data_IF_399570167628
#
_entry.id   IF_399570167628
#
_cell.length_a   1.000
_cell.length_b   1.000
_cell.length_c   1.000
_cell.angle_alpha   90.00
_cell.angle_beta   90.00
_cell.angle_gamma   90.00
#
_symmetry.space_group_name_H-M   'P 1'
#
loop_
_entity.id
_entity.type
_entity.pdbx_description
1 polymer ?
#
# COMPACT_ATOMS: atom_id res chain seq x y z
N UNK A 1 -7.69 -8.86 -28.85
CA UNK A 1 -8.21 -7.77 -28.60
C UNK A 1 -7.52 -7.35 -27.05
N UNK A 2 -6.89 -6.15 -26.45
CA UNK A 2 -6.82 -5.70 -24.99
C UNK A 2 -7.78 -5.69 -23.96
N UNK A 3 -9.42 -6.12 -24.42
CA UNK A 3 -10.07 -5.69 -23.98
C UNK A 3 -10.71 -7.51 -23.11
N UNK A 4 -10.12 -8.31 -24.60
CA UNK A 4 -10.55 -9.46 -24.14
C UNK A 4 -10.01 -10.00 -22.94
N UNK A 5 -8.25 -9.82 -22.97
CA UNK A 5 -7.12 -10.32 -22.01
C UNK A 5 -7.87 -9.58 -20.58
N UNK A 6 -8.17 -8.16 -20.73
CA UNK A 6 -8.60 -7.89 -19.44
C UNK A 6 -9.70 -8.75 -18.58
N UNK A 7 -10.82 -8.73 -19.57
CA UNK A 7 -11.85 -9.69 -19.28
C UNK A 7 -11.63 -11.11 -18.89
N UNK A 8 -10.31 -11.38 -19.07
CA UNK A 8 -9.94 -12.71 -18.60
C UNK A 8 -9.22 -12.66 -17.00
N UNK A 9 -8.33 -11.70 -16.76
CA UNK A 9 -7.91 -11.02 -15.36
C UNK A 9 -9.39 -11.10 -14.36
N UNK A 10 -9.43 -12.41 -13.53
CA UNK A 10 -10.20 -12.54 -12.69
C UNK A 10 -9.69 -12.59 -11.14
N UNK A 11 -10.02 -11.19 -10.38
CA UNK A 11 -8.90 -10.94 -9.60
C UNK A 11 -10.49 -12.10 -7.65
N UNK A 12 -10.91 -12.19 -8.91
CA UNK A 12 -11.99 -13.12 -7.62
C UNK A 12 -11.64 -14.63 -7.52
N UNK A 13 -10.42 -14.58 -8.64
CA UNK A 13 -9.73 -16.31 -8.75
C UNK A 13 -8.68 -16.28 -7.70
N UNK A 14 -8.76 -17.24 -7.22
CA UNK A 14 -7.29 -17.45 -6.26
C UNK A 14 -6.25 -17.84 -7.22
N UNK A 15 -6.28 -18.26 -8.23
CA UNK A 15 -4.95 -18.35 -9.28
C UNK A 15 -4.63 -17.52 -9.95
N UNK A 16 -5.05 -16.48 -9.84
CA UNK A 16 -5.05 -15.06 -10.99
C UNK A 16 -4.44 -14.51 -10.15
N UNK A 17 -3.05 -14.19 -11.59
CA UNK A 17 -2.03 -12.86 -10.73
C UNK A 17 -2.45 -11.84 -10.15
N UNK A 18 -3.83 -11.16 -10.80
CA UNK A 18 -4.12 -9.92 -10.15
C UNK A 18 -4.04 -9.98 -8.66
N UNK A 19 -4.75 -11.15 -8.14
CA UNK A 19 -5.05 -11.47 -6.81
C UNK A 19 -4.21 -11.38 -5.99
N UNK A 20 -2.81 -11.78 -6.26
CA UNK A 20 -2.06 -11.79 -5.97
C UNK A 20 -1.34 -9.94 -5.56
N UNK A 21 -1.25 -8.96 -6.75
CA UNK A 21 -1.31 -7.93 -6.77
C UNK A 21 -1.95 -6.88 -6.14
N UNK A 22 -3.24 -7.12 -6.10
CA UNK A 22 -4.13 -6.77 -5.31
C UNK A 22 -3.78 -7.02 -3.55
N UNK A 23 -3.16 -8.25 -3.20
CA UNK A 23 -3.37 -8.14 -2.22
C UNK A 23 -2.25 -7.47 -1.43
N UNK A 24 -0.68 -7.70 -2.31
CA UNK A 24 0.46 -6.58 -2.02
C UNK A 24 0.15 -5.04 -2.08
N UNK A 25 -0.82 -4.84 -2.68
CA UNK A 25 -0.96 -2.86 -2.51
C UNK A 25 -2.25 -2.46 -1.75
N UNK A 26 -2.80 -3.37 -1.39
CA UNK A 26 -4.22 -3.30 -0.27
C UNK A 26 -3.83 -3.89 1.01
N UNK A 27 -2.76 -4.10 1.01
CA UNK A 27 -2.32 -4.83 2.67
C UNK A 27 -1.87 -3.17 3.36
N UNK A 28 -2.23 -3.19 4.52
CA UNK A 28 -1.85 -1.99 5.51
C UNK A 28 -0.22 -1.53 5.29
N UNK A 29 1.04 -2.12 5.17
CA UNK A 29 1.95 -1.63 5.11
C UNK A 29 2.10 -1.30 3.75
N UNK A 30 1.80 -2.75 2.55
CA UNK A 30 2.12 -2.15 1.04
C UNK A 30 1.29 -0.78 0.99
N UNK A 31 0.04 -0.03 0.90
CA UNK A 31 -1.27 0.90 0.82
C UNK A 31 -0.25 2.13 1.47
N UNK A 32 0.14 1.90 2.88
CA UNK A 32 0.75 3.31 3.73
C UNK A 32 2.24 3.78 3.03
N UNK A 33 3.08 2.81 2.84
CA UNK A 33 4.48 2.63 1.68
C UNK A 33 4.54 3.51 0.38
N UNK A 34 3.57 2.93 -0.23
CA UNK A 34 3.16 3.51 -1.52
C UNK A 34 2.70 4.85 -1.60
N UNK A 35 1.53 5.52 -0.44
CA UNK A 35 1.22 7.00 0.25
C UNK A 35 2.34 7.57 0.55
N UNK A 36 2.95 7.11 1.25
CA UNK A 36 3.89 7.94 1.63
C UNK A 36 5.50 8.45 0.57
N UNK A 37 5.16 7.33 -0.31
CA UNK A 37 6.42 7.65 -1.32
C UNK A 37 5.82 8.42 -2.29
N UNK A 38 4.75 8.87 -2.39
CA UNK A 38 3.74 10.08 -3.13
C UNK A 38 4.31 11.46 -2.65
N UNK A 39 4.66 11.84 -1.44
CA UNK A 39 5.27 12.94 -1.25
C UNK A 39 6.48 12.99 -1.31
N UNK A 40 7.44 12.61 -1.93
CA UNK A 40 9.06 12.83 -2.30
C UNK A 40 9.79 10.91 -2.32
N UNK A 41 10.96 10.68 -2.38
CA UNK A 41 11.66 9.84 -2.49
C UNK A 41 12.26 9.69 -0.49
N UNK A 42 12.11 8.28 -0.36
CA UNK A 42 12.58 8.49 0.93
C UNK A 42 13.75 7.31 1.63
N UNK A 43 14.52 7.90 2.32
CA UNK A 43 15.45 6.46 2.70
C UNK A 43 14.53 5.37 3.51
N UNK A 44 15.68 4.18 3.55
CA UNK A 44 15.02 3.03 4.54
C UNK A 44 14.18 3.74 5.96
N UNK A 45 15.37 4.19 6.67
CA UNK A 45 15.12 4.94 7.95
C UNK A 45 14.00 5.96 8.05
N UNK A 46 14.01 6.41 6.95
CA UNK A 46 13.03 7.66 7.02
C UNK A 46 11.36 7.08 6.81
N UNK A 47 11.61 6.15 6.08
CA UNK A 47 10.05 5.56 5.86
C UNK A 47 9.83 4.56 7.52
N UNK A 48 10.55 4.24 8.05
CA UNK A 48 10.76 3.54 9.17
C UNK A 48 9.90 4.13 9.90
N UNK A 49 10.66 5.51 10.27
CA UNK A 49 10.34 6.61 10.93
C UNK A 49 8.85 7.60 10.63
N UNK A 50 8.67 7.68 9.83
CA UNK A 50 7.44 8.00 8.78
C UNK A 50 6.04 7.32 9.20
N UNK A 51 5.86 6.15 9.14
CA UNK A 51 5.44 4.82 9.32
C UNK A 51 5.64 4.38 10.75
N UNK A 52 4.08 4.57 11.01
CA UNK A 52 4.10 4.64 12.95
C UNK A 52 3.77 3.03 13.62
N UNK A 53 4.70 1.88 13.77
CA UNK A 53 4.43 0.79 14.22
C UNK A 53 5.30 -0.66 12.71
N UNK A 54 5.51 0.02 11.92
CA UNK A 54 6.46 -0.89 11.05
C UNK A 54 7.85 -1.67 11.72
N UNK A 55 7.82 -2.49 11.69
CA UNK A 55 9.03 -3.27 12.17
C UNK A 55 10.08 -2.97 10.92
N UNK A 56 11.68 -3.12 11.02
CA UNK A 56 12.35 -3.62 9.64
C UNK A 56 12.20 -4.58 9.11
N UNK A 57 12.07 -5.39 9.51
CA UNK A 57 11.64 -6.95 9.10
C UNK A 57 10.51 -6.96 7.53
N UNK A 58 9.47 -6.28 8.33
CA UNK A 58 8.19 -5.88 7.41
C UNK A 58 8.30 -4.96 6.52
N UNK A 59 8.85 -4.02 6.91
CA UNK A 59 9.14 -2.81 5.79
C UNK A 59 10.42 -3.33 4.84
N UNK A 60 11.06 -3.91 4.85
CA UNK A 60 12.16 -4.19 4.29
C UNK A 60 11.53 -5.92 3.15
N UNK A 61 10.37 -6.42 3.52
CA UNK A 61 9.91 -7.20 2.81
C UNK A 61 9.05 -6.50 1.90
N UNK A 62 8.08 -5.94 2.66
CA UNK A 62 7.08 -4.80 2.15
C UNK A 62 8.02 -4.52 0.58
N UNK A 63 8.34 -3.56 0.76
CA UNK A 63 9.27 -2.80 -0.14
C UNK A 63 9.98 -3.83 -1.22
N UNK A 64 10.33 -5.03 -0.98
CA UNK A 64 10.86 -5.66 -1.65
C UNK A 64 9.73 -6.39 -2.81
N UNK A 65 8.48 -6.56 -1.78
CA UNK A 65 7.49 -6.98 -2.91
C UNK A 65 6.97 -6.14 -3.93
N UNK A 66 6.85 -4.61 -3.28
CA UNK A 66 6.58 -3.66 -4.27
C UNK A 66 7.51 -3.49 -5.17
N UNK A 67 9.00 -3.66 -5.43
CA UNK A 67 9.99 -3.63 -6.00
C UNK A 67 9.61 -4.42 -7.36
N UNK A 68 9.50 -5.44 -6.66
CA UNK A 68 9.43 -7.17 -7.59
C UNK A 68 8.27 -6.57 -8.37
N UNK A 69 6.88 -6.08 -8.11
CA UNK A 69 5.42 -5.84 -8.79
C UNK A 69 6.19 -4.93 -9.81
N UNK A 70 7.13 -3.78 -9.61
CA UNK A 70 7.52 -2.44 -10.62
C UNK A 70 6.93 -0.94 -9.94
N UNK A 71 6.39 -1.18 -8.74
CA UNK A 71 6.05 0.08 -8.65
C UNK A 71 6.88 1.06 -7.40
N UNK A 72 7.82 0.26 -7.11
CA UNK A 72 8.77 0.96 -6.28
C UNK A 72 10.21 0.95 -6.88
N UNK A 73 10.98 1.73 -6.87
CA UNK A 73 12.34 1.98 -7.41
C UNK A 73 13.44 1.80 -5.89
N UNK A 74 14.29 0.88 -6.03
CA UNK A 74 15.56 0.96 -5.16
C UNK A 74 17.21 1.45 -5.72
N UNK A 75 17.15 2.56 -4.79
CA UNK A 75 18.46 3.16 -5.59
C UNK A 75 19.61 3.11 -4.77
N UNK A 76 20.16 2.36 -4.84
CA UNK A 76 21.74 2.10 -3.90
C UNK A 76 22.90 2.77 -4.22
N UNK A 77 23.67 3.86 -3.32
CA UNK A 77 24.71 4.88 -3.74
C UNK A 77 26.08 4.00 -3.17
N UNK A 78 27.24 3.86 -3.55
CA UNK A 78 28.10 3.41 -3.47
C UNK A 78 28.73 4.52 -2.84
N UNK A 79 28.24 4.80 -1.55
CA UNK A 79 29.15 5.72 -0.63
C UNK A 79 29.10 5.14 0.58
N UNK A 80 29.92 5.84 2.05
CA UNK A 80 30.21 5.61 3.06
C UNK A 80 29.68 6.74 3.95
N UNK A 81 28.66 6.30 4.71
CA UNK A 81 27.75 5.35 4.75
C UNK A 81 27.24 4.68 3.85
N UNK A 82 26.31 3.76 3.80
CA UNK A 82 25.67 3.52 2.66
C UNK A 82 24.35 4.11 2.16
N UNK A 83 23.89 4.62 1.29
CA UNK A 83 22.81 5.02 1.41
C UNK A 83 21.80 4.49 0.40
N UNK A 84 20.59 4.46 0.48
CA UNK A 84 19.81 3.14 -0.09
C UNK A 84 18.36 4.49 -0.16
N UNK A 85 17.99 4.84 -1.53
CA UNK A 85 17.01 5.64 -1.57
C UNK A 85 15.53 4.46 -2.07
N UNK A 86 14.24 5.08 -1.83
CA UNK A 86 12.81 4.32 -2.03
C UNK A 86 12.01 5.33 -2.93
N UNK A 87 11.91 5.24 -4.18
CA UNK A 87 10.61 6.15 -4.85
C UNK A 87 10.08 5.55 -5.54
N UNK A 88 8.66 6.15 -6.03
CA UNK A 88 7.36 5.48 -6.67
C UNK A 88 8.05 5.34 -8.17
N UNK A 89 8.13 4.78 -9.06
CA UNK A 89 7.83 4.32 -10.80
C UNK A 89 6.52 5.32 -11.45
N UNK A 90 6.72 5.38 -12.55
CA UNK A 90 5.54 5.70 -12.93
C UNK A 90 4.16 4.84 -12.57
N UNK A 91 4.43 3.92 -12.93
CA UNK A 91 3.45 2.76 -12.44
C UNK A 91 2.93 2.86 -11.27
N UNK A 92 3.86 3.02 -10.03
CA UNK A 92 3.95 3.07 -8.59
C UNK A 92 3.15 4.41 -8.19
N UNK A 93 3.48 5.56 -9.16
CA UNK A 93 2.53 6.86 -8.56
C UNK A 93 1.24 6.86 -9.54
N UNK A 94 0.70 5.80 -10.02
CA UNK A 94 -0.73 5.54 -10.66
C UNK A 94 -1.50 4.87 -9.59
N UNK A 95 -0.42 3.61 -8.99
CA UNK A 95 -1.66 3.03 -7.95
C UNK A 95 -1.62 3.67 -6.37
N UNK A 96 -0.63 4.60 -6.31
CA UNK A 96 -0.41 5.32 -4.87
C UNK A 96 -1.76 6.29 -4.91
N UNK A 97 -1.72 6.89 -5.95
CA UNK A 97 -3.05 7.33 -6.22
C UNK A 97 -4.34 7.58 -6.09
N UNK A 98 -4.28 5.75 -5.99
CA UNK A 98 -5.61 5.00 -5.61
C UNK A 98 -5.88 4.69 -4.58
N UNK A 99 -4.58 4.28 -3.73
CA UNK A 99 -4.08 4.30 -2.18
C UNK A 99 -4.69 5.38 -1.24
N UNK A 100 -4.17 6.86 -1.96
CA UNK A 100 -4.39 8.14 -1.50
C UNK A 100 -5.91 8.54 -0.99
N UNK A 101 -6.58 8.30 -2.40
CA UNK A 101 -8.13 8.25 -2.45
C UNK A 101 -8.90 7.69 -1.39
N UNK A 102 -8.54 6.39 -1.54
CA UNK A 102 -9.40 5.83 -0.16
C UNK A 102 -8.57 6.03 0.71
N UNK A 103 -7.72 6.17 1.72
CA UNK A 103 -7.21 6.81 2.45
C UNK A 103 -7.74 7.99 3.14
N UNK A 104 -7.87 8.80 2.34
CA UNK A 104 -8.80 10.12 2.93
C UNK A 104 -9.92 9.51 2.52
N UNK A 105 -10.64 8.87 1.63
CA UNK A 105 -12.02 8.99 1.76
C UNK A 105 -12.65 8.34 2.80
N UNK A 106 -11.79 7.37 3.63
CA UNK A 106 -11.77 6.63 5.12
C UNK A 106 -11.98 7.85 6.23
N UNK A 107 -10.62 8.48 5.93
CA UNK A 107 -10.58 9.46 7.15
C UNK A 107 -11.73 10.57 6.83
N UNK A 108 -12.45 11.03 5.65
CA UNK A 108 -13.48 11.92 5.34
C UNK A 108 -14.65 11.41 6.12
N UNK A 109 -15.26 9.72 6.40
CA UNK A 109 -16.18 9.27 6.30
C UNK A 109 -15.51 8.42 8.12
N UNK A 110 -14.64 8.89 8.74
CA UNK A 110 -14.51 7.92 9.86
C UNK A 110 -15.40 8.49 10.75
N UNK A 111 -15.89 9.50 11.03
CA UNK A 111 -17.15 9.83 12.09
C UNK A 111 -18.23 9.31 11.68
N UNK A 112 -18.78 9.04 10.85
CA UNK A 112 -20.01 8.03 10.41
C UNK A 112 -19.49 6.41 10.22
N UNK A 113 -18.51 5.66 9.90
CA UNK A 113 -18.39 4.74 10.24
C UNK A 113 -18.20 4.09 11.69
N UNK A 114 -17.75 5.13 13.04
CA UNK A 114 -17.37 5.11 14.24
C UNK A 114 -18.71 5.21 14.53
N UNK A 115 -19.85 5.82 13.81
CA UNK A 115 -20.91 5.57 14.54
C UNK A 115 -21.42 4.61 14.35
N UNK A 116 -21.35 3.85 13.36
CA UNK A 116 -22.03 2.70 12.60
C UNK A 116 -21.68 1.54 13.25
N UNK A 117 -20.28 1.67 13.80
CA UNK A 117 -19.83 0.49 14.85
C UNK A 117 -20.06 0.94 16.25
N UNK A 118 -20.64 1.95 16.36
CA UNK A 118 -21.32 1.62 18.24
C UNK A 118 -22.37 0.90 18.26
N UNK A 119 -23.45 1.50 16.81
CA UNK A 119 -24.60 0.88 16.95
C UNK A 119 -24.82 -0.43 16.34
N UNK A 120 -24.00 -0.93 16.16
CA UNK A 120 -24.06 -2.35 15.91
C UNK A 120 -23.56 -3.33 16.99
N UNK A 121 -22.88 -2.62 17.55
CA UNK A 121 -22.15 -3.02 19.17
C UNK A 121 -23.02 -2.76 20.20
N UNK A 122 -23.89 -2.21 20.15
CA UNK A 122 -25.17 -1.56 21.41
C UNK A 122 -26.51 -2.95 21.00
N UNK A 123 -26.97 -2.78 19.55
CA UNK A 123 -27.19 -3.68 18.72
C UNK A 123 -27.20 -5.74 19.63
N UNK A 124 -25.42 -6.22 19.03
CA UNK A 124 -25.23 -7.29 19.79
C UNK A 124 -25.04 -7.60 21.32
N UNK A 125 -25.39 -6.40 21.78
CA UNK A 125 -25.46 -6.29 23.05
C UNK A 125 -26.68 -6.93 23.77
N UNK A 126 -27.72 -5.91 23.14
CA UNK A 126 -29.23 -6.16 23.69
C UNK A 126 -29.98 -7.42 23.05
N UNK A 127 -29.20 -8.04 22.31
CA UNK A 127 -29.63 -9.88 21.74
C UNK A 127 -29.04 -11.06 22.48
#
# INVERSE_FOLDING_TARGET
MARSKLLKADVLSVNCPSRQILDHISSTWGSLILVVLLERTFRFSELRNKIEGISEKMLAQTLQTLEQDGFVLRKAYPVIPPKVEYSLTPMGKSVAKHMQELTLWIEKNLAQITENQKKSSKKTKQN
#
